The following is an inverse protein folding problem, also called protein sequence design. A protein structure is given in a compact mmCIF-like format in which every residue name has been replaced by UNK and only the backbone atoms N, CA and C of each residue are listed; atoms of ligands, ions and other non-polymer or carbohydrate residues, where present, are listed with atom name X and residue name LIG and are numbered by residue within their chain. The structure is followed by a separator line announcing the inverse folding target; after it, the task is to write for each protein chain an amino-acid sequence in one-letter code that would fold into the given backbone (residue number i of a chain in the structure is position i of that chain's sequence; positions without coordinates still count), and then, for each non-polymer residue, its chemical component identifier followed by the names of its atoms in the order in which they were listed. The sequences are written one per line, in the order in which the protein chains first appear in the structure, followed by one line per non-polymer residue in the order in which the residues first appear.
data_IF_540087726416
#
_entry.id   IF_540087726416
#
_cell.length_a   1.000
_cell.length_b   1.000
_cell.length_c   1.000
_cell.angle_alpha   90.00
_cell.angle_beta   90.00
_cell.angle_gamma   90.00
#
_symmetry.space_group_name_H-M   'P 1'
#
loop_
_entity.id
_entity.type
_entity.pdbx_description
1 polymer ?
#
# COMPACT_ATOMS: atom_id res chain seq x y z
N UNK A 1 -6.64 -22.97 -1.89
CA UNK A 1 -5.34 -22.42 -1.93
C UNK A 1 -4.92 -21.29 -0.73
N UNK A 2 -3.91 -21.47 0.26
CA UNK A 2 -3.28 -20.73 1.47
C UNK A 2 -2.08 -19.80 0.98
N UNK A 3 -2.13 -18.91 1.65
CA UNK A 3 -0.81 -17.40 2.02
C UNK A 3 -1.14 -17.62 3.21
N UNK A 4 0.20 -16.28 3.83
CA UNK A 4 0.63 -16.12 4.96
C UNK A 4 0.98 -14.78 4.60
N UNK A 5 0.33 -13.52 4.76
CA UNK A 5 1.25 -12.33 4.89
C UNK A 5 1.60 -11.76 6.23
N UNK A 6 2.47 -11.35 5.67
CA UNK A 6 3.59 -10.66 7.02
C UNK A 6 3.02 -9.10 6.54
N UNK A 7 3.08 -8.01 7.59
CA UNK A 7 2.65 -6.47 7.66
C UNK A 7 3.77 -5.89 8.43
N UNK A 8 4.89 -5.49 7.48
CA UNK A 8 5.31 -4.37 8.24
C UNK A 8 5.27 -3.27 8.96
N UNK A 9 5.44 -2.63 10.26
CA UNK A 9 5.34 -1.23 10.74
C UNK A 9 7.01 -0.69 10.99
N UNK A 10 6.99 -0.11 10.99
CA UNK A 10 8.63 0.81 11.09
C UNK A 10 8.53 2.06 10.68
N UNK A 11 9.74 2.51 11.60
CA UNK A 11 9.94 3.86 11.62
C UNK A 11 11.18 4.11 10.35
N UNK A 12 11.15 5.44 10.27
CA UNK A 12 12.41 5.98 8.95
C UNK A 12 13.16 5.78 9.79
N UNK A 13 14.63 6.95 9.13
CA UNK A 13 15.68 7.53 9.11
C UNK A 13 16.34 7.95 8.05
N UNK A 14 16.40 9.25 7.95
CA UNK A 14 16.98 10.09 7.08
C UNK A 14 17.73 9.00 5.56
N UNK A 15 18.53 8.12 6.22
CA UNK A 15 19.63 7.80 5.79
C UNK A 15 18.93 5.82 4.85
N UNK A 16 18.58 6.08 3.72
CA UNK A 16 18.06 5.05 2.48
C UNK A 16 19.17 3.67 3.06
N UNK A 17 19.93 3.58 3.33
CA UNK A 17 20.78 2.19 4.03
C UNK A 17 20.31 1.74 5.11
N UNK A 18 20.19 2.83 6.12
CA UNK A 18 19.75 2.04 6.76
C UNK A 18 18.16 1.44 6.88
N UNK A 19 17.29 2.23 6.43
CA UNK A 19 16.05 1.69 5.86
C UNK A 19 16.25 0.73 5.32
N UNK A 20 16.26 0.05 4.62
CA UNK A 20 16.97 -0.74 3.13
C UNK A 20 17.43 -1.78 4.12
N UNK A 21 18.41 -1.44 5.12
CA UNK A 21 19.28 -2.88 5.87
C UNK A 21 18.03 -3.23 7.05
N UNK A 22 17.36 -2.35 7.74
CA UNK A 22 16.17 -2.51 8.58
C UNK A 22 14.80 -3.45 7.76
N UNK A 23 14.80 -3.05 7.02
CA UNK A 23 13.51 -3.80 5.78
C UNK A 23 13.98 -4.91 5.45
N UNK A 24 15.30 -5.43 4.89
CA UNK A 24 15.60 -6.36 4.62
C UNK A 24 15.33 -7.37 6.12
N UNK A 25 16.49 -7.13 7.17
CA UNK A 25 16.33 -7.49 8.46
C UNK A 25 14.55 -8.43 9.19
N UNK A 26 13.85 -7.21 9.04
CA UNK A 26 11.92 -7.25 8.97
C UNK A 26 11.37 -8.14 8.04
N UNK A 27 12.13 -8.43 6.50
CA UNK A 27 11.36 -9.20 5.92
C UNK A 27 11.99 -10.64 6.00
N UNK A 28 13.37 -11.10 6.62
CA UNK A 28 13.37 -11.97 6.82
C UNK A 28 13.19 -12.75 8.28
N UNK A 29 12.98 -11.87 9.06
CA UNK A 29 11.78 -11.99 10.27
C UNK A 29 10.35 -12.88 9.66
N UNK A 30 9.76 -11.69 9.29
CA UNK A 30 8.08 -12.29 8.42
C UNK A 30 8.57 -13.79 7.66
N UNK A 31 9.44 -13.84 6.73
CA UNK A 31 9.74 -15.36 6.10
C UNK A 31 9.99 -16.44 6.97
N UNK A 32 10.80 -16.16 7.91
CA UNK A 32 10.77 -16.96 8.68
C UNK A 32 9.84 -17.42 9.88
N UNK A 33 8.97 -16.88 10.29
CA UNK A 33 7.43 -16.70 10.64
C UNK A 33 6.58 -17.23 9.49
N UNK A 34 7.03 -17.78 8.48
CA UNK A 34 6.27 -18.33 7.14
C UNK A 34 5.57 -17.31 6.52
N UNK A 35 5.95 -16.36 6.45
CA UNK A 35 5.08 -15.30 5.32
C UNK A 35 5.38 -15.82 3.65
N UNK A 36 4.23 -15.83 2.84
CA UNK A 36 4.56 -15.65 1.48
C UNK A 36 4.22 -14.65 1.09
N UNK A 37 3.94 -13.79 2.12
CA UNK A 37 3.39 -11.97 0.88
C UNK A 37 4.20 -11.72 2.12
N UNK A 38 5.13 -10.51 1.87
CA UNK A 38 5.46 -9.51 3.19
C UNK A 38 5.38 -8.02 2.38
N UNK A 39 4.54 -7.10 3.15
CA UNK A 39 4.42 -5.52 2.91
C UNK A 39 5.07 -5.05 3.99
N UNK A 40 5.56 -4.00 3.00
CA UNK A 40 6.20 -2.83 3.89
C UNK A 40 5.57 -1.47 3.72
N UNK A 41 5.78 -0.52 4.63
CA UNK A 41 5.14 1.32 4.50
C UNK A 41 5.48 1.58 3.29
N UNK A 42 4.53 2.18 2.54
CA UNK A 42 5.05 3.77 1.37
C UNK A 42 6.20 4.14 1.61
N UNK A 43 7.41 4.45 0.21
CA UNK A 43 8.23 5.76 0.31
C UNK A 43 9.05 4.88 1.42
N UNK A 44 9.38 3.84 2.04
CA UNK A 44 10.31 3.40 2.98
C UNK A 44 11.52 3.90 3.36
N UNK A 45 12.19 4.09 1.76
CA UNK A 45 13.45 4.32 1.85
C UNK A 45 13.79 5.87 2.53
N UNK A 46 13.30 6.51 3.00
CA UNK A 46 13.58 7.56 3.55
C UNK A 46 12.74 8.13 4.57
N UNK A 47 12.74 9.55 5.27
CA UNK A 47 11.66 10.26 6.45
C UNK A 47 11.15 10.67 5.08
N UNK A 48 9.52 10.69 5.30
CA UNK A 48 8.53 11.25 4.02
C UNK A 48 8.87 12.45 4.07
N UNK A 49 9.62 13.21 2.86
CA UNK A 49 10.06 14.24 2.59
C UNK A 49 8.79 14.78 1.90
N UNK A 50 7.58 14.40 1.78
CA UNK A 50 6.30 15.54 0.94
C UNK A 50 5.72 16.41 2.25
N UNK A 51 6.50 16.12 3.32
CA UNK A 51 5.91 17.14 4.65
C UNK A 51 6.81 18.68 4.39
N UNK A 52 7.32 18.52 3.43
CA UNK A 52 8.29 19.90 2.69
C UNK A 52 8.04 19.77 1.23
N UNK A 53 7.95 21.12 0.59
CA UNK A 53 8.13 21.29 -0.88
C UNK A 53 9.87 21.84 -0.88
N UNK A 54 10.92 20.88 -1.70
CA UNK A 54 11.95 21.49 -1.57
C UNK A 54 12.39 20.29 -2.95
N UNK A 55 13.26 21.20 -3.92
CA UNK A 55 13.65 21.11 -5.48
C UNK A 55 14.59 19.62 -4.88
N UNK A 56 15.32 19.91 -3.87
CA UNK A 56 16.77 19.15 -3.49
C UNK A 56 16.01 17.13 -3.47
N UNK A 57 15.10 17.80 -3.09
CA UNK A 57 14.22 16.07 -2.94
C UNK A 57 13.79 14.93 -4.42
N UNK A 58 14.01 16.13 -5.43
CA UNK A 58 13.98 14.99 -7.02
C UNK A 58 15.06 14.40 -6.67
N UNK A 59 16.09 14.56 -6.45
CA UNK A 59 17.45 13.35 -6.68
C UNK A 59 17.15 12.23 -6.14
N UNK A 60 15.98 12.29 -5.15
CA UNK A 60 15.86 10.73 -4.47
C UNK A 60 14.83 9.99 -5.65
N UNK A 61 14.63 10.61 -6.53
CA UNK A 61 14.04 9.57 -7.41
C UNK A 61 14.65 8.56 -8.38
N UNK A 62 14.52 7.64 -8.55
CA UNK A 62 15.42 6.45 -9.63
C UNK A 62 14.80 6.20 -10.66
N UNK A 63 14.84 5.91 -11.56
CA UNK A 63 14.43 4.90 -12.69
C UNK A 63 14.65 3.64 -12.27
N UNK A 64 13.28 2.85 -12.45
CA UNK A 64 13.36 1.13 -12.30
C UNK A 64 14.63 0.47 -12.76
N UNK A 65 14.48 0.30 -14.03
CA UNK A 65 15.47 0.17 -14.54
C UNK A 65 17.18 1.04 -13.96
N UNK A 66 18.02 -0.47 -12.97
CA UNK A 66 19.42 0.30 -12.43
C UNK A 66 18.69 0.91 -11.15
N UNK A 67 17.81 0.58 -10.68
CA UNK A 67 17.68 1.13 -9.19
C UNK A 67 18.19 0.75 -8.32
N UNK A 68 18.50 1.50 -7.60
CA UNK A 68 20.02 1.57 -6.69
C UNK A 68 19.59 0.32 -5.31
N UNK A 69 18.48 -0.04 -5.24
CA UNK A 69 17.80 -1.10 -4.08
C UNK A 69 16.87 -2.32 -4.50
N UNK A 70 16.43 -2.14 -5.52
CA UNK A 70 15.17 -3.04 -6.18
C UNK A 70 15.48 -4.31 -6.70
N UNK A 71 17.11 -4.55 -7.07
CA UNK A 71 17.87 -5.78 -7.54
C UNK A 71 17.96 -6.82 -6.19
N UNK A 72 18.37 -5.31 -4.92
CA UNK A 72 18.43 -6.29 -3.98
C UNK A 72 17.36 -7.14 -3.04
N UNK A 73 16.14 -6.22 -3.33
CA UNK A 73 14.65 -7.20 -3.45
C UNK A 73 14.41 -7.97 -3.87
N UNK A 74 14.59 -8.06 -5.43
CA UNK A 74 15.05 -8.94 -5.97
C UNK A 74 15.06 -10.73 -5.97
N UNK A 75 16.68 -10.38 -5.03
CA UNK A 75 17.69 -11.30 -4.56
C UNK A 75 16.96 -11.88 -3.59
N UNK A 76 16.33 -10.87 -2.55
CA UNK A 76 15.83 -11.57 -1.32
C UNK A 76 14.67 -11.86 -1.16
N UNK A 77 13.43 -12.04 -2.34
CA UNK A 77 12.35 -12.50 -2.61
C UNK A 77 12.72 -13.50 -3.73
N UNK A 78 13.64 -14.12 -4.22
CA UNK A 78 14.37 -15.07 -4.53
C UNK A 78 14.66 -16.24 -3.40
N UNK A 79 15.58 -15.84 -2.80
CA UNK A 79 16.36 -16.17 -1.78
C UNK A 79 14.85 -16.98 -0.64
N UNK A 80 13.91 -15.92 -0.24
CA UNK A 80 12.91 -16.51 0.54
C UNK A 80 11.84 -16.80 0.84
N UNK A 81 12.04 -16.83 -1.22
CA UNK A 81 10.38 -17.71 -1.58
C UNK A 81 9.40 -16.65 -1.55
N UNK A 82 9.35 -15.57 -0.96
CA UNK A 82 8.26 -14.71 -0.87
C UNK A 82 8.31 -13.31 -2.11
N UNK A 83 6.97 -12.93 -1.74
CA UNK A 83 6.17 -12.14 -2.60
C UNK A 83 6.47 -10.61 -2.54
N UNK A 84 6.76 -9.36 -2.98
CA UNK A 84 7.05 -8.44 -2.12
C UNK A 84 6.21 -6.92 -3.24
N UNK A 85 5.38 -6.71 -2.69
CA UNK A 85 5.15 -5.11 -3.27
C UNK A 85 5.74 -4.08 -2.63
N UNK A 86 6.92 -3.62 -3.11
CA UNK A 86 7.71 -2.82 -2.98
C UNK A 86 7.32 -1.31 -3.70
N UNK A 87 7.07 -0.37 -2.38
CA UNK A 87 7.57 1.13 -3.04
C UNK A 87 8.57 2.10 -3.07
N UNK A 88 8.54 2.70 -4.40
CA UNK A 88 9.78 3.74 -4.29
C UNK A 88 9.53 4.84 -5.02
N UNK A 89 10.22 5.88 -5.09
CA UNK A 89 9.93 7.39 -5.54
C UNK A 89 10.27 7.08 -7.17
N UNK A 90 9.55 6.64 -8.54
CA UNK A 90 10.04 6.92 -9.69
C UNK A 90 10.63 7.79 -10.41
N UNK A 91 11.79 7.68 -11.24
CA UNK A 91 11.84 8.69 -12.07
C UNK A 91 11.63 7.85 -13.45
N UNK A 92 10.99 8.69 -14.48
CA UNK A 92 10.01 7.89 -15.51
C UNK A 92 10.33 9.05 -16.58
N UNK A 93 11.34 9.31 -17.03
CA UNK A 93 11.72 10.07 -18.70
C UNK A 93 11.71 11.68 -17.86
N UNK A 94 10.91 12.77 -18.00
CA UNK A 94 11.30 13.39 -17.47
C UNK A 94 9.70 14.07 -15.50
N UNK A 95 9.19 12.82 -16.07
CA UNK A 95 7.74 12.50 -14.84
C UNK A 95 8.24 11.52 -13.58
N UNK A 96 7.75 12.28 -12.07
CA UNK A 96 8.19 11.53 -11.12
C UNK A 96 6.99 11.28 -10.73
N UNK A 97 7.02 9.59 -10.14
CA UNK A 97 5.42 9.13 -9.60
C UNK A 97 5.95 8.46 -8.29
N UNK A 98 4.90 8.65 -7.41
CA UNK A 98 4.73 7.20 -6.22
C UNK A 98 4.61 6.09 -6.77
N UNK A 99 5.87 5.05 -6.91
CA UNK A 99 5.13 3.78 -7.08
C UNK A 99 5.60 2.57 -6.73
N UNK A 100 5.06 1.06 -6.97
CA UNK A 100 4.71 0.29 -6.52
C UNK A 100 5.75 -0.71 -7.52
N UNK A 101 6.39 -1.36 -7.21
CA UNK A 101 6.53 -2.52 -8.28
C UNK A 101 6.61 -4.27 -7.41
N UNK A 102 5.48 -5.25 -8.32
CA UNK A 102 5.35 -5.91 -7.41
C UNK A 102 6.13 -7.32 -8.16
N UNK A 103 7.03 -7.93 -7.11
CA UNK A 103 8.11 -8.55 -7.24
C UNK A 103 7.79 -10.05 -6.83
N UNK A 104 7.67 -11.02 -7.89
CA UNK A 104 7.09 -12.35 -6.95
C UNK A 104 8.10 -13.07 -6.72
N UNK A 105 8.01 -14.28 -5.95
CA UNK A 105 8.66 -15.07 -5.30
C UNK A 105 9.93 -15.77 -5.99
N UNK A 106 9.97 -15.62 -6.97
CA UNK A 106 10.74 -15.75 -7.76
C UNK A 106 11.95 -14.96 -8.12
N UNK A 107 11.74 -13.51 -7.91
CA UNK A 107 12.62 -12.35 -7.67
C UNK A 107 11.76 -11.74 -9.37
N UNK A 108 11.09 -11.94 -9.89
CA UNK A 108 10.59 -11.45 -11.33
C UNK A 108 9.63 -9.94 -10.75
N UNK A 109 9.74 -8.97 -11.77
CA UNK A 109 9.41 -7.89 -11.88
C UNK A 109 7.78 -8.45 -12.36
N UNK A 110 6.60 -8.28 -11.87
CA UNK A 110 5.22 -8.82 -12.17
C UNK A 110 4.80 -7.52 -13.39
N UNK A 111 5.37 -5.89 -12.68
CA UNK A 111 4.68 -5.17 -13.02
C UNK A 111 4.99 -4.16 -12.14
N UNK A 112 4.44 -2.86 -12.57
CA UNK A 112 4.39 -1.57 -11.78
C UNK A 112 2.82 -0.94 -11.73
N UNK A 113 2.56 -0.41 -10.37
CA UNK A 113 1.64 0.69 -10.48
C UNK A 113 2.09 1.76 -10.03
N UNK A 114 1.49 3.05 -10.73
CA UNK A 114 1.64 4.70 -10.49
C UNK A 114 0.83 4.94 -9.19
N UNK A 115 0.61 5.46 -8.08
CA UNK A 115 -0.08 5.78 -7.46
C UNK A 115 -1.12 7.12 -8.09
N UNK A 116 -2.76 6.33 -8.03
CA UNK A 116 -3.50 7.16 -8.93
C UNK A 116 -3.96 8.75 -8.26
N UNK A 117 -4.14 8.23 -6.91
CA UNK A 117 -4.74 9.62 -6.08
C UNK A 117 -3.53 9.99 -5.36
N UNK A 118 -3.50 11.23 -5.83
CA UNK A 118 -2.45 12.65 -5.02
C UNK A 118 -2.98 13.23 -3.79
N UNK A 119 -2.53 13.06 -2.69
CA UNK A 119 -2.97 13.90 -1.86
C UNK A 119 -2.68 15.29 -2.14
N UNK A 120 -3.10 16.56 -1.22
CA UNK A 120 -2.07 17.71 -1.02
C UNK A 120 -2.97 18.52 -0.13
N UNK A 121 -2.03 18.70 0.66
CA UNK A 121 -2.56 19.20 2.01
C UNK A 121 -1.06 19.30 3.30
N UNK A 122 -1.40 20.23 4.38
CA UNK A 122 -0.65 20.31 5.32
C UNK A 122 0.23 18.99 5.73
N UNK A 123 1.98 18.91 5.47
CA UNK A 123 2.20 17.36 6.09
C UNK A 123 1.79 16.27 5.25
N UNK A 124 1.38 16.70 4.23
CA UNK A 124 0.97 15.65 2.59
C UNK A 124 0.80 16.69 1.68
N UNK A 125 2.38 17.26 1.45
CA UNK A 125 2.12 18.48 -0.04
C UNK A 125 2.68 17.10 -1.18
N UNK A 126 2.32 16.11 -1.64
CA UNK A 126 2.41 15.00 -2.61
C UNK A 126 2.25 15.86 -4.16
N UNK A 127 1.57 16.57 -4.60
CA UNK A 127 1.04 17.04 -5.59
C UNK A 127 2.57 17.64 -5.94
N UNK A 128 3.37 18.83 -5.51
CA UNK A 128 4.51 18.95 -5.49
C UNK A 128 5.76 17.96 -6.31
N UNK A 129 5.61 16.78 -6.00
CA UNK A 129 6.70 15.76 -6.29
C UNK A 129 6.02 14.54 -7.14
N UNK A 130 4.96 14.10 -7.43
CA UNK A 130 4.23 13.38 -7.79
C UNK A 130 2.98 13.54 -8.95
N UNK A 131 3.19 13.23 -10.70
CA UNK A 131 2.58 13.09 -10.83
C UNK A 131 1.11 11.86 -10.58
N UNK A 132 0.03 11.94 -11.27
CA UNK A 132 -0.95 11.08 -10.84
C UNK A 132 -0.49 9.96 -11.82
N UNK A 133 -0.71 9.03 -11.18
CA UNK A 133 -0.31 7.45 -12.14
C UNK A 133 -1.58 7.70 -13.40
N UNK A 134 -0.57 6.74 -14.68
CA UNK A 134 -1.40 6.42 -15.90
C UNK A 134 -1.29 4.94 -15.68
N UNK A 135 -0.66 3.89 -15.21
CA UNK A 135 -0.80 2.25 -14.78
C UNK A 135 -2.35 1.97 -15.16
N UNK A 136 -3.07 2.94 -14.08
CA UNK A 136 -4.57 2.06 -13.90
C UNK A 136 -4.75 0.81 -12.53
N UNK A 137 -5.84 1.01 -11.90
CA UNK A 137 -5.78 -0.33 -10.85
C UNK A 137 -5.24 -1.60 -11.51
N UNK A 138 -4.23 -2.14 -11.03
CA UNK A 138 -4.02 -3.71 -11.40
C UNK A 138 -4.13 -4.74 -10.03
N UNK A 139 -4.39 -6.28 -10.71
CA UNK A 139 -4.58 -7.04 -9.83
C UNK A 139 -3.53 -8.21 -10.40
N UNK A 140 -2.27 -8.17 -9.47
CA UNK A 140 -1.29 -9.25 -10.19
C UNK A 140 -1.22 -10.40 -9.51
N UNK A 141 -0.71 -11.36 -10.83
CA UNK A 141 -1.05 -12.81 -10.08
C UNK A 141 0.48 -13.12 -9.97
N UNK A 142 0.24 -13.65 -8.49
CA UNK A 142 1.56 -13.76 -8.11
C UNK A 142 1.61 -15.47 -7.46
N UNK A 143 2.93 -16.28 -7.27
CA UNK A 143 3.10 -17.62 -6.70
C UNK A 143 2.02 -17.66 -5.39
N UNK A 144 2.06 -16.29 -4.60
CA UNK A 144 0.95 -16.59 -3.17
C UNK A 144 -0.72 -15.66 -3.52
N UNK A 145 -0.75 -16.25 -4.93
CA UNK A 145 -2.39 -15.71 -4.92
C UNK A 145 -2.65 -14.30 -6.25
N UNK A 146 -3.53 -13.51 -6.45
CA UNK A 146 -3.97 -12.34 -6.97
C UNK A 146 -3.45 -11.56 -6.14
N UNK A 147 -3.03 -10.44 -6.41
CA UNK A 147 -2.90 -9.26 -5.17
C UNK A 147 -3.32 -7.99 -6.02
N UNK A 148 -4.05 -6.97 -5.57
CA UNK A 148 -4.43 -5.95 -5.65
C UNK A 148 -3.70 -5.34 -4.85
N UNK A 149 -3.00 -3.67 -5.61
CA UNK A 149 -1.96 -3.06 -4.67
C UNK A 149 -2.26 -1.45 -4.67
N UNK A 150 -2.80 -0.48 -3.64
CA UNK A 150 -3.06 0.63 -4.17
C UNK A 150 -2.09 1.43 -3.16
N UNK A 151 -1.89 2.90 -3.25
CA UNK A 151 -0.88 3.14 -2.35
C UNK A 151 -1.30 4.07 -1.46
N UNK A 152 -1.50 4.26 0.26
CA UNK A 152 -1.71 5.71 0.70
C UNK A 152 -3.26 5.92 0.35
N UNK A 153 -3.36 7.16 -0.37
CA UNK A 153 -4.27 7.96 -0.61
C UNK A 153 -5.37 6.99 -1.34
N UNK A 154 -4.99 6.03 -2.35
CA UNK A 154 -6.22 5.09 -2.93
C UNK A 154 -6.74 4.67 -2.18
N UNK A 155 -6.56 4.21 -0.81
CA UNK A 155 -6.75 3.39 0.28
C UNK A 155 -8.32 4.55 0.57
N UNK A 156 -8.78 5.82 0.49
CA UNK A 156 -10.13 6.02 0.59
C UNK A 156 -10.77 6.23 -0.18
N UNK A 157 -10.22 5.41 -1.67
CA UNK A 157 -11.49 4.96 -2.25
C UNK A 157 -12.01 3.97 -2.55
N UNK A 158 -13.02 3.80 -2.56
CA UNK A 158 -13.43 2.81 -3.20
C UNK A 158 -13.84 1.69 -4.21
N UNK A 159 -13.67 2.71 -4.89
CA UNK A 159 -13.60 2.26 -6.53
C UNK A 159 -12.15 1.84 -7.19
N UNK A 160 -11.12 2.28 -6.59
CA UNK A 160 -9.82 1.56 -6.51
C UNK A 160 -10.11 0.37 -6.26
N UNK A 161 -10.27 -0.07 -4.87
CA UNK A 161 -10.34 -1.65 -4.40
C UNK A 161 -11.28 -2.33 -5.25
N UNK A 162 -12.85 -1.67 -5.51
CA UNK A 162 -13.58 -2.28 -6.54
C UNK A 162 -12.97 -2.86 -8.10
N UNK A 163 -12.14 -1.81 -8.25
CA UNK A 163 -11.57 -2.08 -9.90
C UNK A 163 -10.55 -3.14 -9.51
N UNK A 164 -9.64 -2.88 -8.71
CA UNK A 164 -8.98 -4.30 -8.49
C UNK A 164 -9.50 -5.55 -8.43
N UNK A 165 -10.45 -5.66 -7.39
CA UNK A 165 -11.32 -6.59 -7.10
C UNK A 165 -11.81 -7.59 -8.36
N UNK A 166 -12.69 -6.30 -8.80
CA UNK A 166 -12.97 -6.74 -10.41
C UNK A 166 -11.97 -7.40 -11.66
N UNK A 167 -11.25 -7.37 -11.26
CA UNK A 167 -9.72 -7.81 -12.12
C UNK A 167 -9.17 -9.27 -11.36
N UNK A 168 -10.00 -10.00 -10.52
CA UNK A 168 -9.56 -10.50 -9.62
C UNK A 168 -8.87 -10.94 -8.48
N UNK A 169 -8.58 -9.51 -8.18
CA UNK A 169 -7.79 -9.31 -6.62
C UNK A 169 -8.14 -10.43 -5.30
N UNK A 170 -7.46 -10.29 -4.65
CA UNK A 170 -8.04 -11.91 -3.69
C UNK A 170 -7.52 -11.51 -2.54
N UNK A 171 -6.62 -10.28 -2.51
CA UNK A 171 -5.54 -9.76 -1.27
C UNK A 171 -5.44 -8.05 -2.29
N UNK A 172 -6.06 -6.93 -1.22
CA UNK A 172 -5.69 -6.02 -1.41
C UNK A 172 -4.85 -5.20 -0.01
N UNK A 173 -3.47 -4.44 -0.72
CA UNK A 173 -2.62 -3.98 -0.22
C UNK A 173 -2.43 -2.65 -0.14
N UNK A 174 -2.17 -1.98 1.04
CA UNK A 174 -1.93 -1.02 1.30
C UNK A 174 -0.66 -0.66 1.92
N UNK A 175 0.44 -0.17 1.07
CA UNK A 175 1.60 0.77 1.82
C UNK A 175 1.20 1.92 2.35
N UNK A 176 1.23 2.18 2.98
CA UNK A 176 0.82 3.49 3.46
C UNK A 176 2.26 4.63 4.74
N UNK A 177 1.51 5.66 4.26
CA UNK A 177 2.45 6.85 5.34
C UNK A 177 1.44 8.27 5.70
N UNK A 178 0.63 7.26 6.71
CA UNK A 178 -0.76 8.59 7.70
C UNK A 178 -0.20 8.19 9.02
N UNK A 179 -0.60 9.74 9.54
CA UNK A 179 0.10 9.92 10.80
C UNK A 179 -0.94 11.23 11.16
N UNK A 180 -0.94 11.52 12.34
CA UNK A 180 -1.27 12.77 13.27
C UNK A 180 -1.61 14.27 12.12
N UNK A 181 -2.96 14.03 12.08
CA UNK A 181 -3.19 15.54 11.53
C UNK A 181 -2.60 16.77 12.05
N UNK A 182 -2.33 17.41 11.06
CA UNK A 182 -1.90 19.35 11.12
C UNK A 182 -3.01 19.68 12.39
N UNK A 183 -2.76 20.50 12.82
CA UNK A 183 -3.32 20.89 14.00
C UNK A 183 -4.48 22.37 13.55
N UNK A 184 -4.00 22.37 12.35
CA UNK A 184 -5.21 23.37 11.23
C UNK A 184 -6.08 21.95 10.98
N UNK A 185 -6.16 20.80 11.55
CA UNK A 185 -7.25 20.19 11.06
C UNK A 185 -8.21 19.68 12.02
N UNK A 186 -8.12 20.41 13.72
CA UNK A 186 -8.37 20.22 14.42
C UNK A 186 -7.73 18.77 14.70
N UNK A 187 -8.22 18.51 16.51
CA UNK A 187 -7.74 17.15 17.21
C UNK A 187 -8.48 16.02 16.43
N UNK A 188 -8.93 15.78 15.75
CA UNK A 188 -9.36 14.79 15.53
C UNK A 188 -8.14 13.35 14.70
N UNK A 189 -8.29 12.14 15.27
CA UNK A 189 -7.76 10.98 15.55
C UNK A 189 -8.29 10.59 13.92
N UNK A 190 -7.98 10.60 13.06
CA UNK A 190 -8.27 9.91 12.06
C UNK A 190 -8.14 7.91 11.87
N UNK A 191 -7.16 7.63 12.83
CA UNK A 191 -6.66 6.29 12.50
C UNK A 191 -8.16 5.15 12.70
N UNK A 192 -9.18 5.33 13.26
CA UNK A 192 -9.82 4.98 13.76
C UNK A 192 -11.00 4.77 12.22
N UNK A 193 -10.99 5.75 11.51
CA UNK A 193 -11.42 6.39 10.44
C UNK A 193 -10.61 5.67 9.09
N UNK A 194 -9.36 5.57 9.16
CA UNK A 194 -8.58 4.89 8.17
C UNK A 194 -8.52 3.34 8.17
N UNK A 195 -8.86 2.85 9.00
CA UNK A 195 -8.88 1.15 9.11
C UNK A 195 -10.67 1.00 8.94
N UNK A 196 -11.47 1.92 9.53
CA UNK A 196 -12.86 1.40 9.15
C UNK A 196 -13.06 1.88 7.15
N UNK A 197 -13.04 2.28 6.62
CA UNK A 197 -13.12 2.42 5.30
C UNK A 197 -12.03 1.59 4.44
N UNK A 198 -11.07 0.99 4.83
CA UNK A 198 -10.64 0.09 4.57
C UNK A 198 -11.21 -1.77 4.91
N UNK A 199 -11.25 -1.71 5.85
CA UNK A 199 -12.07 -2.63 6.17
C UNK A 199 -13.34 -2.44 5.36
N UNK A 200 -14.52 -1.75 5.11
CA UNK A 200 -15.58 -1.43 4.14
C UNK A 200 -15.35 -1.84 2.90
N UNK A 201 -13.65 -1.92 2.63
CA UNK A 201 -13.52 -2.50 1.28
C UNK A 201 -13.25 -4.30 1.24
N UNK A 202 -12.58 -4.42 2.35
CA UNK A 202 -12.55 -5.69 2.83
C UNK A 202 -13.83 -7.10 2.55
N UNK A 203 -14.74 -6.39 3.22
CA UNK A 203 -16.06 -6.73 3.16
C UNK A 203 -16.72 -6.72 1.86
N UNK A 204 -16.82 -5.48 1.26
CA UNK A 204 -17.41 -5.06 0.14
C UNK A 204 -17.32 -5.64 -1.21
N UNK A 205 -15.78 -6.32 -1.41
CA UNK A 205 -15.20 -7.01 -2.14
C UNK A 205 -15.23 -8.88 -1.94
N UNK A 206 -14.93 -9.24 -0.80
CA UNK A 206 -14.87 -10.21 -0.16
C UNK A 206 -13.57 -10.23 -0.36
N UNK A 207 -12.54 -9.96 -0.13
CA UNK A 207 -11.40 -10.17 0.14
C UNK A 207 -10.62 -9.89 1.15
N UNK A 208 -9.23 -10.60 1.26
CA UNK A 208 -8.48 -10.22 2.64
C UNK A 208 -7.80 -8.83 2.39
N UNK A 209 -7.63 -7.96 3.12
CA UNK A 209 -6.64 -6.62 3.24
C UNK A 209 -5.86 -6.98 4.06
N UNK A 210 -4.24 -6.14 3.71
CA UNK A 210 -3.23 -5.48 4.40
C UNK A 210 -2.70 -4.56 4.41
N UNK A 211 -2.56 -3.31 5.31
CA UNK A 211 -2.14 -1.95 5.74
C UNK A 211 -0.79 -1.61 6.32
N UNK A 212 -0.25 -1.68 5.87
CA UNK A 212 1.36 -1.16 6.70
C UNK A 212 1.74 0.47 6.62
N UNK A 213 1.80 0.77 7.87
CA UNK A 213 2.60 2.16 8.22
C UNK A 213 3.51 2.17 8.76
N UNK A 214 3.74 3.50 8.95
CA UNK A 214 5.06 4.54 9.66
C UNK A 214 4.53 4.38 10.68
N UNK A 215 5.32 4.31 11.87
CA UNK A 215 5.56 4.72 13.60
C UNK A 215 6.73 5.78 13.79
N UNK A 216 6.29 6.36 14.60
CA UNK A 216 7.31 7.30 15.21
C UNK A 216 7.15 8.69 14.56
N UNK A 217 7.80 9.51 14.86
CA UNK A 217 8.26 11.52 14.49
C UNK A 217 8.87 11.37 13.64
N UNK A 218 9.08 11.98 12.32
CA UNK A 218 9.97 12.15 11.26
C UNK A 218 9.87 14.30 11.11
N UNK A 219 11.51 14.42 10.92
CA UNK A 219 11.15 15.46 11.28
C UNK A 219 12.12 16.06 9.82
N UNK A 220 11.55 16.94 9.09
CA UNK A 220 12.00 17.63 7.45
C UNK A 220 12.20 18.79 7.34
N UNK A 221 12.99 19.37 7.08
CA UNK A 221 12.97 20.83 6.62
C UNK A 221 12.11 21.81 8.12
N UNK A 222 12.48 21.50 8.88
CA UNK A 222 11.68 21.60 10.05
C UNK A 222 10.41 21.94 10.31
N UNK A 223 9.22 20.77 9.31
CA UNK A 223 8.13 20.04 10.01
C UNK A 223 8.34 19.05 10.49
N UNK A 224 7.49 18.67 11.18
CA UNK A 224 7.21 17.72 12.34
C UNK A 224 5.78 16.85 11.56
N UNK A 225 6.05 15.83 11.23
CA UNK A 225 4.69 14.43 11.05
C UNK A 225 5.18 13.07 12.26
N UNK A 226 3.92 13.17 12.96
CA UNK A 226 3.58 12.09 13.74
C UNK A 226 2.89 10.72 12.84
N UNK A 227 3.45 9.79 12.99
CA UNK A 227 3.09 8.82 12.03
C UNK A 227 2.46 7.91 13.09
N UNK A 228 1.02 7.18 13.03
CA UNK A 228 0.55 6.33 14.40
C UNK A 228 0.77 4.82 14.07
N UNK A 229 1.24 4.46 13.47
CA UNK A 229 1.23 3.31 12.98
C UNK A 229 -0.23 2.50 12.68
N UNK A 230 -0.48 1.46 13.86
CA UNK A 230 -1.73 0.81 13.39
C UNK A 230 -1.95 -0.04 12.34
N UNK A 231 -0.97 -0.47 11.90
CA UNK A 231 -0.76 -1.67 10.77
C UNK A 231 -1.97 -2.89 11.32
N UNK A 232 -2.34 -2.87 9.93
CA UNK A 232 -3.05 -4.04 10.31
C UNK A 232 -3.98 -5.11 8.95
N UNK A 233 -4.11 -6.30 9.29
CA UNK A 233 -4.69 -7.10 7.90
C UNK A 233 -6.29 -7.42 8.60
N UNK A 234 -7.36 -7.45 7.97
CA UNK A 234 -8.17 -7.84 8.00
C UNK A 234 -8.73 -8.48 7.32
N UNK A 235 -9.75 -9.98 7.29
CA UNK A 235 -10.48 -10.72 6.74
C UNK A 235 -11.64 -10.25 5.79
N UNK A 236 -12.13 -11.63 5.06
CA UNK A 236 -13.25 -10.75 3.80
C UNK A 236 -14.51 -10.67 4.28
N UNK A 237 -14.37 -11.18 6.11
CA UNK A 237 -15.55 -10.52 6.64
C UNK A 237 -15.93 -9.12 7.26
N UNK A 238 -14.39 -8.38 7.37
CA UNK A 238 -14.27 -7.60 7.96
C UNK A 238 -13.89 -7.47 9.54
N UNK A 239 -13.39 -8.76 9.58
CA UNK A 239 -12.56 -8.99 11.06
C UNK A 239 -10.75 -8.30 11.01
N UNK A 240 -10.56 -7.73 12.07
CA UNK A 240 -8.98 -7.72 11.91
C UNK A 240 -8.62 -8.98 12.66
N UNK A 241 -7.81 -9.82 11.89
CA UNK A 241 -7.13 -10.45 12.66
C UNK A 241 -5.65 -10.36 12.65
N UNK A 242 -5.12 -9.46 12.76
CA UNK A 242 -3.68 -8.94 13.23
C UNK A 242 -4.43 -7.13 13.56
N UNK A 243 -3.28 -6.75 14.07
CA UNK A 243 -3.03 -5.12 14.38
C UNK A 243 -2.06 -4.71 15.00
N UNK A 244 -0.96 -4.20 14.93
CA UNK A 244 -0.28 -3.38 15.18
C UNK A 244 -0.39 -2.20 16.44
N UNK A 245 0.42 -1.84 17.55
CA UNK A 245 -0.03 -0.60 18.24
C UNK A 245 0.65 0.38 17.63
N UNK A 246 0.40 1.69 18.16
CA UNK A 246 0.89 2.78 17.76
C UNK A 246 2.42 3.76 17.88
N UNK A 247 3.11 2.73 18.39
CA UNK A 247 4.40 2.94 18.58
C UNK A 247 5.67 2.32 18.23
N UNK A 248 5.42 0.68 18.23
CA UNK A 248 6.88 -0.13 18.19
C UNK A 248 6.46 -0.71 16.55
N UNK A 249 8.00 -0.57 16.04
CA UNK A 249 7.98 -1.54 15.09
C UNK A 249 8.13 -3.01 15.16
N UNK A 250 7.17 -3.48 14.54
CA UNK A 250 6.73 -4.62 14.76
C UNK A 250 6.03 -5.63 13.37
N UNK A 251 6.25 -6.64 13.56
CA UNK A 251 5.74 -7.74 12.14
C UNK A 251 4.86 -8.48 12.28
N UNK A 252 3.55 -8.16 11.93
CA UNK A 252 2.33 -8.72 11.79
C UNK A 252 2.20 -10.37 10.83
N UNK A 253 1.73 -11.12 11.91
CA UNK A 253 1.56 -12.66 10.27
C UNK A 253 0.40 -12.68 10.66
N UNK A 254 -0.64 -12.88 9.29
CA UNK A 254 -1.85 -13.22 9.17
C UNK A 254 -2.09 -14.19 8.20
N UNK A 255 -2.39 -15.70 8.45
CA UNK A 255 -2.73 -17.12 7.36
C UNK A 255 -4.13 -16.13 6.73
N UNK A 256 -4.39 -16.76 5.51
CA UNK A 256 -4.94 -16.22 4.06
C UNK A 256 -5.56 -17.71 4.01
N UNK A 257 -7.34 -17.50 4.16
CA UNK A 257 -7.29 -19.23 3.47
C UNK A 257 -8.18 -18.02 1.89
N UNK A 258 -7.83 -18.20 1.22
CA UNK A 258 -8.34 -17.85 -0.14
C UNK A 258 -9.68 -18.53 -1.06
N UNK A 259 -9.17 -20.28 -0.21
CA UNK A 259 -10.53 -21.06 -1.20
C UNK A 259 -11.54 -20.63 -0.37
N UNK A 260 -11.57 -20.34 1.10
CA UNK A 260 -12.94 -20.19 1.97
C UNK A 260 -13.55 -18.20 1.41
N UNK A 261 -12.20 -17.64 1.38
CA UNK A 261 -12.66 -16.53 0.68
C UNK A 261 -13.26 -16.11 -0.64
N UNK A 262 -12.81 -17.46 -1.65
CA UNK A 262 -13.71 -17.45 -2.88
C UNK A 262 -14.86 -18.18 -2.59
N UNK A 263 -15.09 -18.98 -1.96
CA UNK A 263 -16.57 -19.86 -1.43
C UNK A 263 -18.02 -18.98 -0.96
N UNK A 264 -16.85 -17.93 -0.08
CA UNK A 264 -17.90 -17.09 0.29
C UNK A 264 -18.10 -15.96 -0.37
N UNK A 265 -17.23 -15.44 -1.74
CA UNK A 265 -17.56 -14.62 -2.08
C UNK A 265 -18.75 -14.66 -3.25
N UNK A 266 -18.69 -16.17 -4.03
CA UNK A 266 -19.53 -17.14 -4.84
C UNK A 266 -20.85 -17.04 -4.44
N UNK A 267 -20.66 -17.38 -3.41
CA UNK A 267 -22.28 -17.79 -2.17
C UNK A 267 -22.87 -16.56 -1.88
N UNK A 268 -22.37 -15.28 -1.40
CA UNK A 268 -22.84 -14.02 -1.14
C UNK A 268 -23.28 -12.95 -2.25
N UNK A 269 -22.64 -13.27 -3.53
CA UNK A 269 -23.48 -12.93 -4.90
C UNK A 269 -22.72 -11.98 -5.05
N UNK A 270 -21.94 -11.09 -4.38
CA UNK A 270 -21.84 -9.79 -4.05
C UNK A 270 -21.52 -9.49 -5.82
N UNK A 271 -20.93 -10.05 -6.69
CA UNK A 271 -20.13 -9.65 -7.93
C UNK A 271 -21.30 -10.12 -9.03
N UNK A 272 -22.40 -11.09 -8.76
CA UNK A 272 -23.10 -11.56 -9.42
C UNK A 272 -24.29 -10.30 -9.86
N UNK A 273 -24.85 -9.77 -8.58
CA UNK A 273 -25.87 -8.77 -8.21
C UNK A 273 -25.25 -7.49 -8.65
N UNK A 274 -24.42 -6.88 -9.01
CA UNK A 274 -23.82 -5.37 -9.68
C UNK A 274 -24.87 -5.09 -10.46
N UNK A 275 -25.22 -3.53 -10.52
CA UNK A 275 -25.82 -3.00 -11.58
C UNK A 275 -24.88 -1.89 -12.29
N UNK A 276 -23.70 -2.49 -13.24
CA UNK A 276 -23.17 -1.63 -13.90
C UNK A 276 -23.67 -0.69 -14.92
N UNK A 277 -24.92 -1.02 -15.75
CA UNK A 277 -25.89 -0.30 -16.08
C UNK A 277 -26.57 1.21 -15.52
N UNK A 278 -26.23 1.25 -13.86
CA UNK A 278 -26.58 2.21 -12.99
C UNK A 278 -25.75 3.00 -12.32
N UNK A 279 -23.95 2.89 -12.51
CA UNK A 279 -22.96 3.23 -12.49
C UNK A 279 -22.33 4.14 -13.12
N UNK A 280 -22.84 4.96 -13.97
CA UNK A 280 -22.42 5.70 -15.35
C UNK A 280 -21.99 7.33 -14.21
N UNK A 281 -22.88 7.76 -13.13
CA UNK A 281 -22.54 8.62 -12.70
C UNK A 281 -20.70 8.64 -11.74
N UNK A 282 -20.46 7.23 -11.41
CA UNK A 282 -18.90 7.05 -10.93
C UNK A 282 -18.12 7.36 -11.66
N UNK A 283 -18.19 7.75 -13.71
CA UNK A 283 -17.50 8.00 -14.42
C UNK A 283 -17.28 9.75 -14.68
N UNK A 284 -18.08 10.30 -13.57
CA UNK A 284 -17.68 11.85 -13.84
C UNK A 284 -17.50 12.32 -12.33
N UNK A 285 -16.87 13.63 -12.71
CA UNK A 285 -16.12 13.62 -11.04
C UNK A 285 -17.39 14.43 -10.38
N UNK A 286 -18.29 15.25 -10.97
CA UNK A 286 -19.97 15.61 -10.43
C UNK A 286 -21.19 14.91 -10.74
N UNK A 287 -20.97 14.09 -11.15
CA UNK A 287 -22.11 12.67 -10.89
C UNK A 287 -23.27 12.65 -12.44
N UNK A 288 -22.99 14.01 -13.11
CA UNK A 288 -23.76 14.24 -13.82
C UNK A 288 -23.40 13.38 -15.62
N UNK A 289 -24.06 12.78 -16.19
CA UNK A 289 -23.86 12.27 -17.57
C UNK A 289 -23.57 13.22 -18.60
N UNK A 290 -22.61 13.25 -19.27
CA UNK A 290 -22.53 14.08 -20.26
C UNK A 290 -23.88 13.82 -21.25
N UNK A 291 -24.38 15.24 -21.56
CA UNK A 291 -25.33 15.71 -22.80
C UNK A 291 -25.06 15.38 -23.50
#
# INVERSE_FOLDING_TARGET
MKAVLGVIQMGMSDSLETNVAKAIVMIRDAAARGATVVLLPELFEGYYWPQAQREAFFSRAHPLEGHPFIPRFQALARELHVVLPLSFFELAGHAHYNSLVMIDASGELLGLYRKSHIPDGPGYMEKYYFTPGDTGFKAFRTASGAIGAGICWDQWYPEAARAMALQGAEVLLYPTAIGSEPEAAGEMDTSEMWQRVMIGHAVANACYLGAANRVGTERVEGFEQSFYGRSFVADFTGTKVAEANRTDETVLIAELDLDRARSFRAGMGFFRDRRPDLYAPLLTSDGRTPR
#
